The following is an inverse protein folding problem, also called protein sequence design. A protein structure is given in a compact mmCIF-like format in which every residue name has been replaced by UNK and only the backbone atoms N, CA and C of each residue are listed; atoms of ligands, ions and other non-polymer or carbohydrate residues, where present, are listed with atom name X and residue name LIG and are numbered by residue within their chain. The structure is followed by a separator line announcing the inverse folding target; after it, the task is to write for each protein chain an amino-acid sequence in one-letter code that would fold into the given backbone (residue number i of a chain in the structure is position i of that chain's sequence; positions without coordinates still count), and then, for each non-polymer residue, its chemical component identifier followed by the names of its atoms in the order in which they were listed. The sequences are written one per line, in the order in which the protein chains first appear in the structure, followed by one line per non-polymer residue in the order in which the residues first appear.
data_IF_415157489358
#
_entry.id   IF_415157489358
#
_cell.length_a   1.000
_cell.length_b   1.000
_cell.length_c   1.000
_cell.angle_alpha   90.00
_cell.angle_beta   90.00
_cell.angle_gamma   90.00
#
_symmetry.space_group_name_H-M   'P 1'
#
loop_
_entity.id
_entity.type
_entity.pdbx_description
1 polymer ?
#
# COMPACT_ATOMS: atom_id res chain seq x y z
N UNK A 1 37.97 -14.59 7.57
CA UNK A 1 37.30 -14.10 8.57
C UNK A 1 35.84 -13.34 8.28
N UNK A 2 35.06 -13.87 8.45
CA UNK A 2 33.33 -13.47 8.15
C UNK A 2 32.29 -13.90 9.52
N UNK A 3 31.78 -13.29 10.04
CA UNK A 3 30.63 -13.37 10.67
C UNK A 3 30.34 -15.19 11.55
N UNK A 4 30.58 -14.82 13.12
CA UNK A 4 30.18 -15.85 13.94
C UNK A 4 28.51 -16.92 13.00
N UNK A 5 28.50 -18.33 13.48
CA UNK A 5 27.58 -18.75 13.02
C UNK A 5 25.87 -17.98 13.40
N UNK A 6 26.44 -17.59 14.89
CA UNK A 6 25.19 -17.57 15.93
C UNK A 6 24.32 -16.27 15.48
N UNK A 7 25.03 -15.25 14.71
CA UNK A 7 24.15 -13.98 14.39
C UNK A 7 24.09 -13.78 13.27
N UNK A 8 24.19 -14.31 11.94
CA UNK A 8 23.76 -13.86 11.05
C UNK A 8 22.59 -14.22 9.90
N UNK A 9 21.57 -13.56 10.12
CA UNK A 9 20.31 -14.18 9.21
C UNK A 9 20.70 -13.78 7.97
N UNK A 10 20.03 -14.97 7.61
CA UNK A 10 20.57 -15.29 5.72
C UNK A 10 19.65 -14.52 4.99
N UNK A 11 19.97 -14.25 3.79
CA UNK A 11 19.11 -13.64 3.06
C UNK A 11 17.65 -13.81 2.58
N UNK A 12 17.58 -14.80 2.51
CA UNK A 12 16.33 -15.58 2.80
C UNK A 12 15.49 -15.42 4.16
N UNK A 13 15.68 -15.46 5.15
CA UNK A 13 15.73 -15.67 6.34
C UNK A 13 14.91 -14.01 6.36
N UNK A 14 15.54 -12.94 6.27
CA UNK A 14 15.91 -11.49 5.80
C UNK A 14 14.36 -11.00 5.23
N UNK A 15 14.11 -11.98 4.06
CA UNK A 15 13.17 -11.93 2.88
C UNK A 15 11.67 -12.22 3.46
N UNK A 16 11.46 -13.56 4.24
CA UNK A 16 10.46 -13.62 4.83
C UNK A 16 10.30 -12.99 6.18
N UNK A 17 11.31 -12.77 7.22
CA UNK A 17 10.59 -11.36 8.19
C UNK A 17 10.62 -10.62 7.33
N UNK A 18 11.00 -9.52 6.68
CA UNK A 18 10.41 -8.46 6.07
C UNK A 18 8.94 -9.07 5.32
N UNK A 19 8.77 -9.64 4.59
CA UNK A 19 7.46 -10.25 4.20
C UNK A 19 6.23 -10.29 5.31
N UNK A 20 7.08 -10.95 6.66
CA UNK A 20 5.62 -10.67 7.67
C UNK A 20 5.88 -9.83 8.24
N UNK A 21 6.91 -9.05 8.76
CA UNK A 21 6.56 -7.31 8.83
C UNK A 21 5.86 -6.43 8.22
N UNK A 22 5.46 -6.47 7.36
CA UNK A 22 4.78 -5.87 6.01
C UNK A 22 3.79 -6.33 5.77
N UNK A 23 3.42 -7.82 6.26
CA UNK A 23 1.85 -8.31 6.49
C UNK A 23 1.36 -7.72 7.34
N UNK A 24 2.00 -7.62 8.86
CA UNK A 24 1.44 -7.47 10.00
C UNK A 24 1.28 -5.86 9.94
N UNK A 25 2.20 -5.22 9.29
CA UNK A 25 1.98 -3.72 9.10
C UNK A 25 0.53 -3.02 8.51
N UNK A 26 0.33 -4.24 7.22
CA UNK A 26 -0.76 -3.66 6.67
C UNK A 26 -1.92 -4.65 7.05
N UNK A 27 -2.17 -5.72 7.74
CA UNK A 27 -3.02 -5.90 8.65
C UNK A 27 -3.45 -4.78 10.02
N UNK A 28 -2.30 -3.81 10.68
CA UNK A 28 -2.44 -2.94 11.87
C UNK A 28 -3.22 -2.07 11.11
N UNK A 29 -2.77 -1.22 9.98
CA UNK A 29 -3.12 -0.17 8.97
C UNK A 29 -4.52 -0.49 8.80
N UNK A 30 -5.39 -1.98 8.16
CA UNK A 30 -6.09 -1.98 7.58
C UNK A 30 -7.26 -2.17 9.13
N UNK A 31 -6.80 -2.42 9.94
CA UNK A 31 -7.61 -2.18 11.55
C UNK A 31 -7.56 -1.06 12.16
N UNK A 32 -6.24 -0.22 11.44
CA UNK A 32 -7.02 1.33 12.02
C UNK A 32 -8.18 2.34 10.88
N UNK A 33 -7.66 1.25 9.55
CA UNK A 33 -8.38 2.06 8.48
C UNK A 33 -9.75 1.44 9.09
N UNK A 34 -10.12 0.20 9.01
CA UNK A 34 -11.70 0.03 9.68
C UNK A 34 -12.05 1.00 10.83
N UNK A 35 -11.60 1.21 11.80
CA UNK A 35 -11.79 2.30 12.98
C UNK A 35 -11.86 3.33 12.28
N UNK A 36 -11.41 3.66 11.38
CA UNK A 36 -11.27 5.30 11.20
C UNK A 36 -12.44 5.56 10.27
N UNK A 37 -12.76 4.56 8.96
CA UNK A 37 -12.97 4.79 7.84
C UNK A 37 -14.62 5.32 7.91
N UNK A 38 -15.18 5.14 9.20
CA UNK A 38 -16.66 6.18 9.43
C UNK A 38 -16.24 7.64 9.27
N UNK A 39 -15.31 7.66 9.55
CA UNK A 39 -14.14 9.40 10.18
C UNK A 39 -13.66 9.65 9.14
N UNK A 40 -13.39 8.75 8.06
CA UNK A 40 -12.41 9.59 6.86
C UNK A 40 -13.02 10.23 5.97
N UNK A 41 -14.01 9.60 5.42
CA UNK A 41 -14.81 10.30 4.58
C UNK A 41 -16.01 11.24 4.85
N UNK A 42 -15.95 11.62 6.72
CA UNK A 42 -16.87 12.81 7.28
C UNK A 42 -16.36 14.02 6.32
N UNK A 43 -16.78 14.97 5.68
CA UNK A 43 -16.95 15.89 5.53
C UNK A 43 -15.74 16.13 4.00
N UNK A 44 -15.63 15.34 3.45
CA UNK A 44 -15.47 14.72 2.03
C UNK A 44 -16.11 14.25 1.03
N UNK A 45 -16.87 13.06 1.72
CA UNK A 45 -18.42 13.19 0.96
C UNK A 45 -19.11 14.14 0.66
N UNK A 46 -19.91 14.79 1.61
CA UNK A 46 -20.53 15.62 1.44
C UNK A 46 -20.09 17.23 0.99
N UNK A 47 -18.35 17.23 0.52
CA UNK A 47 -18.28 18.50 0.55
C UNK A 47 -18.11 19.20 -1.24
N UNK A 48 -18.63 19.99 -1.28
CA UNK A 48 -18.68 21.19 -2.13
C UNK A 48 -18.12 20.33 -3.65
N UNK A 49 -16.70 20.33 -3.42
CA UNK A 49 -15.68 20.16 -3.82
C UNK A 49 -14.68 18.75 -3.30
N UNK A 50 -15.14 17.49 -3.24
CA UNK A 50 -14.23 16.51 -3.06
C UNK A 50 -12.91 16.27 -2.58
N UNK A 51 -12.66 16.54 -4.55
CA UNK A 51 -11.28 16.46 -5.10
C UNK A 51 -11.03 17.54 -4.01
N UNK A 52 -10.71 18.74 -4.37
CA UNK A 52 -9.82 19.70 -3.24
C UNK A 52 -9.70 19.45 -1.72
N UNK A 53 -10.86 18.49 -1.11
CA UNK A 53 -11.08 18.33 -0.15
C UNK A 53 -9.86 17.04 0.47
N UNK A 54 -9.58 16.04 -0.72
CA UNK A 54 -9.30 14.99 -0.16
C UNK A 54 -7.48 15.70 -0.47
N UNK A 55 -6.88 16.37 -1.73
CA UNK A 55 -6.14 16.89 -1.72
C UNK A 55 -5.11 17.86 -0.78
N UNK A 56 -5.60 18.43 0.08
CA UNK A 56 -5.57 19.57 1.29
C UNK A 56 -5.60 18.36 2.34
N UNK A 57 -6.00 17.16 2.36
CA UNK A 57 -6.13 16.32 3.59
C UNK A 57 -4.66 15.75 3.55
N UNK A 58 -4.21 15.42 4.88
CA UNK A 58 -2.90 15.14 5.16
C UNK A 58 -2.83 13.74 4.61
N UNK A 59 -1.50 12.91 4.78
CA UNK A 59 -0.84 11.65 3.82
C UNK A 59 -1.74 10.54 4.73
N UNK A 60 -1.68 10.74 5.90
CA UNK A 60 -2.73 9.28 6.59
C UNK A 60 -4.35 8.94 5.88
N UNK A 61 -4.87 10.40 6.12
CA UNK A 61 -6.23 10.60 5.52
C UNK A 61 -6.21 10.21 4.08
N UNK A 62 -5.41 10.54 3.34
CA UNK A 62 -5.32 10.41 1.85
C UNK A 62 -5.49 8.74 2.11
N UNK A 63 -3.93 7.88 2.63
CA UNK A 63 -4.06 6.97 2.06
C UNK A 63 -4.96 5.82 2.64
N UNK A 64 -5.88 6.11 3.82
CA UNK A 64 -6.92 5.76 4.39
C UNK A 64 -8.27 5.87 3.93
N UNK A 65 -7.82 7.04 2.90
CA UNK A 65 -9.32 6.53 2.16
C UNK A 65 -8.78 6.04 0.61
N UNK A 66 -8.14 5.85 0.16
CA UNK A 66 -7.59 5.56 -1.35
C UNK A 66 -7.62 3.51 -0.63
N UNK A 67 -7.27 3.45 0.66
CA UNK A 67 -7.34 2.06 1.39
C UNK A 67 -9.04 1.56 1.40
N UNK A 68 -9.79 2.26 1.39
CA UNK A 68 -11.53 2.45 1.57
C UNK A 68 -11.75 1.98 0.53
N UNK A 69 -11.32 3.21 -0.75
CA UNK A 69 -12.20 2.79 -1.92
C UNK A 69 -11.69 2.69 -3.28
N UNK A 70 -10.63 1.87 -3.11
CA UNK A 70 -9.67 1.70 -4.53
C UNK A 70 -8.91 0.48 -4.20
N UNK A 71 -8.86 -0.35 -4.73
CA UNK A 71 -8.11 -2.16 -4.96
C UNK A 71 -7.31 -1.65 -5.93
N UNK A 72 -5.93 -1.57 -5.49
CA UNK A 72 -4.61 -1.42 -6.46
C UNK A 72 -3.80 -2.65 -6.35
N UNK A 73 -4.18 -3.50 -7.73
CA UNK A 73 -3.20 -4.72 -7.68
C UNK A 73 -2.05 -4.53 -8.45
N UNK A 74 -0.96 -4.83 -8.21
CA UNK A 74 0.49 -5.03 -9.13
C UNK A 74 0.41 -6.37 -9.47
N UNK A 75 0.15 -6.64 -10.77
CA UNK A 75 0.76 -7.79 -11.74
C UNK A 75 2.01 -7.45 -11.83
N UNK A 76 2.45 -9.14 -11.90
CA UNK A 76 3.56 -9.75 -12.39
C UNK A 76 4.49 -8.93 -13.01
N UNK A 77 4.92 -7.80 -13.25
CA UNK A 77 6.46 -7.39 -13.90
C UNK A 77 7.26 -8.41 -14.54
N UNK A 78 7.56 -7.79 -15.95
CA UNK A 78 8.66 -8.42 -16.83
C UNK A 78 10.09 -8.44 -15.94
N UNK A 79 10.55 -10.02 -15.85
CA UNK A 79 11.59 -10.28 -15.00
C UNK A 79 13.04 -9.42 -16.20
N UNK A 80 13.74 -8.88 -15.18
CA UNK A 80 14.95 -8.01 -15.54
C UNK A 80 14.58 -6.55 -15.88
N UNK A 81 15.35 -6.02 -16.41
CA UNK A 81 15.45 -4.38 -16.85
C UNK A 81 14.65 -4.31 -17.83
N UNK A 82 13.10 -3.62 -17.76
CA UNK A 82 12.32 -2.98 -18.73
C UNK A 82 12.95 -2.33 -20.13
N UNK A 83 12.70 -2.20 -20.65
CA UNK A 83 12.93 -1.01 -22.26
C UNK A 83 13.71 -0.02 -21.73
N UNK A 84 14.78 0.41 -21.90
CA UNK A 84 15.50 1.56 -22.14
C UNK A 84 15.88 1.73 -19.89
N UNK A 85 16.50 0.49 -19.73
CA UNK A 85 16.89 0.42 -18.16
C UNK A 85 15.65 0.73 -17.11
N UNK A 86 14.25 1.14 -17.28
CA UNK A 86 13.37 1.02 -16.07
C UNK A 86 13.49 -0.26 -15.38
N UNK A 87 13.38 -0.12 -13.99
CA UNK A 87 13.04 -0.84 -13.20
C UNK A 87 11.51 -0.88 -13.40
N UNK A 88 10.76 -0.41 -13.37
CA UNK A 88 9.22 -0.17 -13.04
C UNK A 88 8.00 0.24 -14.11
N UNK A 89 7.41 -0.58 -14.15
CA UNK A 89 6.59 -0.49 -15.89
C UNK A 89 5.09 -0.38 -15.19
N UNK A 90 4.30 0.75 -15.39
CA UNK A 90 3.16 1.28 -14.70
C UNK A 90 1.87 0.62 -15.23
N UNK A 91 2.80 -0.03 -16.29
CA UNK A 91 1.16 -0.64 -16.74
C UNK A 91 1.19 -2.11 -16.06
N UNK A 92 2.03 -2.05 -14.80
CA UNK A 92 1.56 -3.63 -14.21
C UNK A 92 0.99 -3.32 -13.39
N UNK A 93 0.84 -2.00 -12.51
CA UNK A 93 -0.53 -1.64 -11.33
C UNK A 93 -1.71 -1.42 -12.31
N UNK A 94 -2.85 -2.34 -11.62
CA UNK A 94 -3.99 -2.19 -11.73
C UNK A 94 -4.67 -1.37 -10.65
N UNK A 95 -5.51 -0.59 -11.42
CA UNK A 95 -6.40 0.50 -10.13
C UNK A 95 -7.72 0.34 -10.39
N UNK A 96 -8.71 0.19 -9.44
CA UNK A 96 -10.08 -0.44 -9.17
C UNK A 96 -10.98 0.02 -8.59
N UNK A 97 -11.80 0.41 -8.21
CA UNK A 97 -12.69 0.76 -7.58
C UNK A 97 -13.05 -0.56 -6.27
N UNK A 98 -12.67 -0.70 -4.99
CA UNK A 98 -13.74 -1.37 -4.29
C UNK A 98 -15.29 -2.13 -4.51
N UNK A 99 -15.32 -2.97 -4.79
CA UNK A 99 -16.35 -3.25 -5.39
C UNK A 99 -17.47 -3.31 -4.12
N UNK A 100 -17.29 -3.70 -2.79
CA UNK A 100 -17.86 -4.06 -1.27
C UNK A 100 -18.25 -2.54 -1.12
N UNK A 101 -18.49 -1.53 -1.48
CA UNK A 101 -19.00 -0.14 -0.90
C UNK A 101 -20.22 -0.15 -2.05
N UNK A 102 -20.87 -0.78 -2.02
CA UNK A 102 -22.41 -0.54 -2.35
C UNK A 102 -23.31 -0.46 -1.63
#
# INVERSE_FOLDING_TARGET
MFGDPAYGMTADQFRVSNDTVQRELRDLESEIGRRSSGGALVGIADATDPVAVFRAADIDRQRALIDLLIKVTVKRGRQGRGRGGRYFDPETVVIEAQDDYR
#
